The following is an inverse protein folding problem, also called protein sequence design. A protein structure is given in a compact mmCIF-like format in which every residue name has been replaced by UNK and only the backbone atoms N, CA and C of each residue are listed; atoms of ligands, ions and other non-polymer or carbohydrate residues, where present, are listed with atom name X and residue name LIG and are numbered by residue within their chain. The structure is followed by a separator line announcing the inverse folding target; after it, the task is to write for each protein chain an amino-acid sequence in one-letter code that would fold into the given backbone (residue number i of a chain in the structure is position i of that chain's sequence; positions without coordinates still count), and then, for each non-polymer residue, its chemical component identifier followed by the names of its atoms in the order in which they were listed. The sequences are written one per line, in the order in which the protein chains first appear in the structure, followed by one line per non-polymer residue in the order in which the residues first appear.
data_IF_560131319678
#
_entry.id   IF_560131319678
#
_cell.length_a   1.000
_cell.length_b   1.000
_cell.length_c   1.000
_cell.angle_alpha   90.00
_cell.angle_beta   90.00
_cell.angle_gamma   90.00
#
_symmetry.space_group_name_H-M   'P 1'
#
loop_
_entity.id
_entity.type
_entity.pdbx_description
1 polymer ?
#
# COMPACT_ATOMS: atom_id res chain seq x y z
N UNK A 1 1.78 6.71 1.63
CA UNK A 1 1.12 5.60 1.54
C UNK A 1 -0.46 5.71 2.05
N UNK A 2 -0.51 5.66 3.46
CA UNK A 2 -1.98 5.49 4.07
C UNK A 2 -2.71 7.47 3.18
N UNK A 3 -2.24 8.28 3.44
CA UNK A 3 -3.21 9.26 2.48
C UNK A 3 -3.60 8.71 1.55
N UNK A 4 -2.52 8.59 0.27
CA UNK A 4 -3.03 8.03 -0.92
C UNK A 4 -3.92 6.70 -0.67
N UNK A 5 -4.32 6.01 -0.32
CA UNK A 5 -4.68 4.83 0.25
C UNK A 5 -5.88 5.52 1.02
N UNK A 6 -6.19 6.16 1.71
CA UNK A 6 -7.44 6.83 1.94
C UNK A 6 -7.83 7.91 0.89
N UNK A 7 -7.60 8.52 0.05
CA UNK A 7 -8.10 9.51 -0.97
C UNK A 7 -8.62 8.29 -1.91
N UNK A 8 -7.89 6.99 -2.44
CA UNK A 8 -8.53 5.97 -3.37
C UNK A 8 -9.65 5.14 -2.95
N UNK A 9 -10.02 5.32 -1.71
CA UNK A 9 -10.68 3.97 -0.45
C UNK A 9 -10.34 2.67 -0.55
N UNK A 10 -8.82 2.79 -0.64
CA UNK A 10 -8.42 1.44 -0.41
C UNK A 10 -8.28 1.15 0.88
N UNK A 11 -8.55 -0.12 1.53
CA UNK A 11 -8.11 -0.15 3.06
C UNK A 11 -7.08 -1.33 3.19
N UNK A 12 -6.57 -1.42 4.04
CA UNK A 12 -5.13 -2.29 4.25
C UNK A 12 -4.15 -1.88 5.71
N UNK A 13 -2.81 -2.47 5.83
CA UNK A 13 -1.85 -1.72 6.28
C UNK A 13 -0.58 -1.43 5.54
N UNK A 14 0.11 -0.62 6.13
CA UNK A 14 1.70 -0.13 5.68
C UNK A 14 2.67 -0.64 7.01
N UNK A 15 3.75 -0.97 6.86
CA UNK A 15 4.64 -0.78 7.79
C UNK A 15 6.47 -0.76 7.01
N UNK A 16 7.01 -0.48 8.38
CA UNK A 16 8.66 -0.90 7.89
C UNK A 16 8.75 -2.11 8.25
N UNK A 17 9.64 -2.84 7.07
CA UNK A 17 10.18 -4.19 7.59
C UNK A 17 11.64 -3.89 8.39
N UNK A 18 12.00 -5.32 9.11
CA UNK A 18 13.37 -4.93 9.79
C UNK A 18 14.51 -4.96 9.11
N UNK A 19 14.35 -5.50 7.58
CA UNK A 19 15.54 -5.49 6.33
C UNK A 19 15.39 -3.85 6.06
N UNK A 20 14.49 -3.04 6.38
CA UNK A 20 14.28 -1.43 5.81
C UNK A 20 13.43 -1.15 4.07
N UNK A 21 12.84 -2.44 4.12
CA UNK A 21 12.10 -2.65 3.15
C UNK A 21 10.55 -1.75 3.77
N UNK A 22 9.50 -1.79 2.47
CA UNK A 22 8.05 -1.85 3.47
C UNK A 22 6.86 -2.06 2.87
N UNK A 23 6.35 -2.88 3.65
CA UNK A 23 5.53 -4.19 3.57
C UNK A 23 3.96 -3.07 3.56
N UNK A 24 2.69 -4.00 2.75
CA UNK A 24 1.34 -3.61 2.99
C UNK A 24 1.03 -4.76 2.41
N UNK A 25 -0.35 -4.24 3.01
CA UNK A 25 -1.54 -4.97 2.20
C UNK A 25 -2.66 -4.02 1.98
N UNK A 26 -3.13 -4.10 0.63
CA UNK A 26 -3.95 -3.45 -0.10
C UNK A 26 -5.42 -4.28 -0.65
N UNK A 27 -6.51 -3.64 0.09
CA UNK A 27 -7.31 -4.39 -0.41
C UNK A 27 -8.59 -3.23 -1.11
N UNK A 28 -9.34 -3.82 -1.95
CA UNK A 28 -10.90 -2.75 -2.20
C UNK A 28 -10.74 -2.91 -3.75
N UNK A 29 -11.82 -2.26 -4.87
CA UNK A 29 -11.98 -2.10 -5.94
C UNK A 29 -10.70 -2.47 -6.78
N UNK A 30 -10.65 -3.24 -7.69
CA UNK A 30 -9.49 -3.18 -8.58
C UNK A 30 -8.83 -1.86 -8.92
N UNK A 31 -9.48 -0.98 -9.58
CA UNK A 31 -8.90 0.11 -9.81
C UNK A 31 -8.59 0.81 -8.74
N UNK A 32 -8.80 1.04 -7.80
CA UNK A 32 -8.52 1.01 -6.43
C UNK A 32 -6.90 1.23 -6.12
N UNK A 33 -6.73 0.04 -6.14
CA UNK A 33 -5.59 -1.14 -6.02
C UNK A 33 -4.50 -0.89 -6.86
N UNK A 34 -5.40 -1.23 -8.35
CA UNK A 34 -4.49 -0.69 -8.96
C UNK A 34 -3.37 0.69 -9.11
N UNK A 35 -4.46 1.98 -8.49
CA UNK A 35 -3.82 3.06 -8.85
C UNK A 35 -3.21 3.47 -7.88
N UNK A 36 -3.00 2.79 -6.21
CA UNK A 36 -2.00 2.61 -5.40
C UNK A 36 -0.89 1.94 -5.72
N UNK A 37 -0.83 0.70 -6.53
CA UNK A 37 0.17 0.02 -6.99
C UNK A 37 1.07 1.05 -8.18
N UNK A 38 0.69 1.73 -8.87
CA UNK A 38 0.80 2.75 -9.50
C UNK A 38 1.49 3.56 -9.24
N UNK A 39 0.99 4.14 -7.90
CA UNK A 39 1.52 5.52 -6.66
C UNK A 39 2.84 4.75 -6.07
N UNK A 40 2.70 3.45 -5.84
CA UNK A 40 3.82 3.09 -4.73
C UNK A 40 4.95 2.81 -5.56
N UNK A 41 5.37 2.40 -7.32
CA UNK A 41 6.23 3.01 -7.90
C UNK A 41 6.93 3.80 -8.07
N UNK A 42 6.61 5.18 -7.51
CA UNK A 42 7.05 6.19 -7.23
C UNK A 42 7.48 6.83 -5.90
N UNK A 43 6.26 6.70 -4.83
CA UNK A 43 6.24 6.36 -3.47
C UNK A 43 5.94 8.66 -3.52
N UNK A 44 6.53 8.61 -2.17
CA UNK A 44 5.88 10.12 -2.03
C UNK A 44 7.56 11.01 -2.61
N UNK A 45 7.28 12.14 -2.59
CA UNK A 45 8.11 12.89 -3.34
C UNK A 45 9.87 12.83 -2.80
N UNK A 46 9.97 12.27 -1.78
CA UNK A 46 11.47 12.35 -1.28
C UNK A 46 12.12 11.02 -1.31
N UNK A 47 10.96 10.00 -1.47
CA UNK A 47 11.29 8.45 -1.84
C UNK A 47 11.71 8.23 -2.94
N UNK A 48 12.51 7.00 -2.53
CA UNK A 48 13.41 6.28 -4.27
C UNK A 48 12.52 4.88 -4.29
N UNK A 49 11.97 4.25 -4.84
CA UNK A 49 11.66 3.05 -4.98
C UNK A 49 12.44 2.23 -6.23
N UNK A 50 13.44 1.47 -5.39
CA UNK A 50 14.45 -0.02 -6.60
C UNK A 50 13.35 -0.90 -6.70
N UNK A 51 12.23 -1.59 -6.35
CA UNK A 51 11.73 -2.31 -6.97
C UNK A 51 10.60 -2.63 -5.90
N UNK A 52 9.39 -3.36 -6.63
CA UNK A 52 8.17 -3.55 -6.10
C UNK A 52 7.61 -4.95 -6.17
N UNK A 53 7.46 -5.94 -5.39
CA UNK A 53 6.97 -6.99 -5.76
C UNK A 53 5.71 -6.95 -5.11
N UNK A 54 4.48 -7.81 -6.15
CA UNK A 54 3.25 -7.64 -5.32
C UNK A 54 2.51 -9.18 -5.74
N UNK A 55 1.85 -9.90 -5.03
CA UNK A 55 1.35 -10.76 -4.62
C UNK A 55 -0.05 -11.05 -4.31
N UNK A 56 -1.00 -11.70 -5.20
CA UNK A 56 -2.19 -11.30 -4.91
C UNK A 56 -2.29 -12.39 -3.49
N UNK A 57 -3.28 -11.71 -2.49
CA UNK A 57 -3.33 -12.25 -1.05
C UNK A 57 -5.25 -12.19 -0.78
N UNK A 58 -5.91 -13.39 0.11
CA UNK A 58 -7.00 -13.23 0.68
C UNK A 58 -7.10 -11.42 0.85
N UNK A 59 -8.60 -12.01 0.87
CA UNK A 59 -9.23 -10.51 1.27
C UNK A 59 -9.60 -10.46 3.11
N UNK A 60 -8.89 -9.27 3.99
CA UNK A 60 -8.78 -9.69 5.43
C UNK A 60 -9.96 -9.06 5.52
N UNK A 61 -10.95 -8.26 5.14
CA UNK A 61 -11.50 -7.12 5.75
C UNK A 61 -11.65 -6.09 6.01
N UNK A 62 -11.10 -5.32 5.88
CA UNK A 62 -10.53 -4.26 6.48
C UNK A 62 -10.94 -2.99 6.30
N UNK A 63 -11.46 -2.47 7.07
CA UNK A 63 -12.25 -1.12 6.62
C UNK A 63 -12.04 0.21 6.25
N UNK A 64 -10.43 0.17 6.92
CA UNK A 64 -9.56 1.45 6.68
C UNK A 64 -7.82 1.25 6.70
N UNK A 65 -7.33 2.00 6.16
CA UNK A 65 -5.88 1.93 6.05
C UNK A 65 -4.92 2.69 7.46
N UNK A 66 -4.29 1.48 7.42
CA UNK A 66 -3.37 2.19 8.99
C UNK A 66 -1.80 2.22 9.03
N UNK A 67 -1.32 2.39 9.78
CA UNK A 67 -0.10 2.35 9.59
C UNK A 67 0.44 2.04 11.13
N UNK A 68 1.31 0.55 10.68
CA UNK A 68 1.71 -0.28 12.00
C UNK A 68 3.07 -0.08 12.02
N UNK A 69 3.27 -0.50 13.55
CA UNK A 69 4.86 -0.27 14.02
C UNK A 69 5.86 -0.93 12.76
#
# INVERSE_FOLDING_TARGET
MQQTATALGVAGWVRNLPDRSVGFHAEGPRDAVDALLSWSRSGPAFARVDELDVEPCDVARLDSFVVLP
#
